data_IF_194958097954
#
_entry.id   IF_194958097954
#
_cell.length_a   1.000
_cell.length_b   1.000
_cell.length_c   1.000
_cell.angle_alpha   90.00
_cell.angle_beta   90.00
_cell.angle_gamma   90.00
#
_symmetry.space_group_name_H-M   'P 1'
#
loop_
_entity.id
_entity.type
_entity.pdbx_description
1 polymer ?
#
# COMPACT_ATOMS: atom_id res chain seq x y z
N UNK A 1 -2.83 18.16 -14.67
CA UNK A 1 -2.93 18.68 -13.28
C UNK A 1 -1.56 17.76 -12.63
N UNK A 2 -0.67 18.90 -12.66
CA UNK A 2 1.08 18.62 -12.03
C UNK A 2 0.77 17.90 -10.58
N UNK A 3 1.77 17.37 -10.03
CA UNK A 3 2.48 16.46 -8.65
C UNK A 3 2.10 17.34 -7.75
N UNK A 4 2.29 19.28 -7.83
CA UNK A 4 1.88 20.65 -7.29
C UNK A 4 0.21 20.35 -6.91
N UNK A 5 -0.58 20.23 -7.81
CA UNK A 5 -1.87 20.58 -7.65
C UNK A 5 -2.39 19.60 -7.15
N UNK A 6 -2.13 18.38 -6.67
CA UNK A 6 -2.30 17.09 -6.33
C UNK A 6 -2.28 17.26 -4.90
N UNK A 7 -1.00 17.66 -4.36
CA UNK A 7 -0.71 18.00 -2.72
C UNK A 7 -1.33 19.07 -2.38
N UNK A 8 -1.74 19.62 -3.22
CA UNK A 8 -3.21 21.08 -2.74
C UNK A 8 -4.34 20.89 -2.65
N UNK A 9 -4.65 19.47 -3.15
CA UNK A 9 -5.71 19.01 -3.11
C UNK A 9 -6.00 18.21 -1.75
N UNK A 10 -6.46 18.87 -0.30
CA UNK A 10 -6.67 18.62 0.86
C UNK A 10 -7.35 16.86 1.09
N UNK A 11 -7.20 15.98 -0.41
CA UNK A 11 -7.51 15.13 0.30
C UNK A 11 -6.73 13.74 0.32
N UNK A 12 -7.54 13.20 1.96
CA UNK A 12 -6.75 12.06 2.47
C UNK A 12 -6.13 11.00 1.41
N UNK A 13 -7.21 10.72 1.02
CA UNK A 13 -6.65 9.47 -0.25
C UNK A 13 -5.79 9.73 -1.18
N UNK A 14 -5.25 11.25 -1.28
CA UNK A 14 -4.33 10.89 -2.47
C UNK A 14 -2.65 10.84 -1.23
N UNK A 15 -2.91 11.53 -0.23
CA UNK A 15 -1.69 11.55 0.64
C UNK A 15 -1.79 9.99 0.67
N UNK A 16 -3.01 8.96 1.15
CA UNK A 16 -2.87 7.95 1.60
C UNK A 16 -1.97 7.15 0.26
N UNK A 17 -2.10 7.30 -0.99
CA UNK A 17 -1.43 6.83 -2.49
C UNK A 17 -0.30 6.93 -2.29
N UNK A 18 0.57 8.39 -2.32
CA UNK A 18 1.46 8.61 -1.98
C UNK A 18 2.24 8.11 -1.29
N UNK A 19 2.06 8.20 0.07
CA UNK A 19 2.43 7.29 1.28
C UNK A 19 2.74 5.63 1.20
N UNK A 20 1.31 5.10 0.39
CA UNK A 20 1.02 3.55 -0.27
C UNK A 20 2.16 3.38 -1.22
N UNK A 21 2.53 4.50 -1.82
CA UNK A 21 3.72 4.10 -3.59
C UNK A 21 4.80 4.22 -2.63
N UNK A 22 5.37 4.81 -1.64
CA UNK A 22 6.58 5.04 -0.57
C UNK A 22 6.28 3.91 0.57
N UNK A 23 5.49 3.47 0.27
CA UNK A 23 5.58 2.09 1.37
C UNK A 23 6.31 0.83 0.36
N UNK A 24 6.14 0.86 -0.67
CA UNK A 24 6.12 -0.38 -1.84
C UNK A 24 7.71 -0.29 -1.59
N UNK A 25 7.78 1.26 -1.74
CA UNK A 25 9.79 0.91 -2.54
C UNK A 25 10.56 0.63 -0.70
N UNK A 26 9.65 0.95 0.48
CA UNK A 26 10.44 0.65 1.83
C UNK A 26 10.05 -0.85 1.78
N UNK A 27 9.09 -0.97 1.90
CA UNK A 27 9.06 -2.72 2.28
C UNK A 27 9.88 -3.63 1.19
N UNK A 28 9.98 -3.44 -0.05
CA UNK A 28 10.84 -3.88 -0.86
C UNK A 28 12.29 -3.69 -0.64
N UNK A 29 13.16 -2.75 -0.36
CA UNK A 29 14.30 -1.82 0.15
C UNK A 29 14.49 -2.69 1.44
N UNK A 30 14.10 -2.31 2.65
CA UNK A 30 13.92 -3.19 3.62
C UNK A 30 13.78 -4.79 3.91
N UNK A 31 12.93 -5.44 3.30
CA UNK A 31 12.78 -6.58 2.87
C UNK A 31 14.30 -7.31 2.34
N UNK A 32 14.80 -6.58 1.31
CA UNK A 32 16.33 -7.17 1.03
C UNK A 32 17.02 -7.27 1.79
N UNK A 33 17.22 -6.08 2.29
CA UNK A 33 18.13 -5.94 3.77
C UNK A 33 18.18 -6.61 4.60
N UNK A 34 17.00 -7.39 4.95
CA UNK A 34 16.51 -7.63 6.04
C UNK A 34 17.33 -9.32 5.76
N UNK A 35 16.98 -9.83 4.83
CA UNK A 35 17.28 -11.26 4.25
C UNK A 35 18.31 -11.57 4.62
N UNK A 36 19.58 -10.87 4.82
CA UNK A 36 20.41 -11.23 5.14
C UNK A 36 21.45 -11.62 6.55
N UNK A 37 20.08 -11.43 7.51
CA UNK A 37 20.29 -11.78 8.59
C UNK A 37 20.07 -13.30 9.39
N UNK A 38 20.87 -13.70 9.95
CA UNK A 38 20.77 -14.70 9.82
C UNK A 38 19.85 -15.67 11.72
N UNK A 39 18.81 -15.18 11.31
CA UNK A 39 17.48 -15.16 12.63
C UNK A 39 16.46 -15.34 12.30
N UNK A 40 14.62 -15.41 12.69
CA UNK A 40 13.60 -15.61 12.17
C UNK A 40 13.34 -14.58 11.56
N UNK A 41 13.83 -13.22 11.88
CA UNK A 41 13.96 -12.11 10.73
C UNK A 41 14.02 -12.14 9.27
N UNK A 42 14.00 -13.74 9.13
CA UNK A 42 13.92 -13.95 7.45
C UNK A 42 12.56 -13.81 7.08
N UNK A 43 11.91 -14.69 8.39
CA UNK A 43 10.13 -14.73 7.73
C UNK A 43 9.75 -13.47 7.39
N UNK A 44 10.36 -12.61 8.59
CA UNK A 44 9.57 -11.30 8.59
C UNK A 44 9.97 -10.85 7.60
N UNK A 45 10.81 -10.59 7.32
CA UNK A 45 11.75 -10.12 5.61
C UNK A 45 10.87 -10.74 3.95
N UNK A 46 10.70 -11.89 4.25
CA UNK A 46 9.71 -12.18 2.88
C UNK A 46 8.26 -11.78 2.96
N UNK A 47 7.79 -11.82 4.30
CA UNK A 47 6.30 -11.36 4.34
C UNK A 47 6.63 -9.96 3.73
N UNK A 48 7.71 -9.08 4.16
CA UNK A 48 7.56 -7.65 3.88
C UNK A 48 8.12 -7.50 2.88
N UNK A 49 8.54 -8.48 2.03
CA UNK A 49 8.54 -8.65 0.60
C UNK A 49 7.36 -8.82 -0.73
N UNK A 50 6.75 -9.70 0.19
CA UNK A 50 5.50 -10.31 -0.50
C UNK A 50 4.24 -8.78 -0.24
N UNK A 51 4.35 -8.52 0.81
CA UNK A 51 3.65 -7.35 1.21
C UNK A 51 3.56 -6.05 0.47
N UNK A 52 5.11 -5.90 -0.26
CA UNK A 52 5.53 -4.98 -0.88
C UNK A 52 4.63 -5.39 -2.83
N UNK A 53 4.48 -6.25 -3.01
CA UNK A 53 3.52 -6.62 -4.11
C UNK A 53 1.92 -6.82 -3.90
N UNK A 54 2.17 -6.74 -3.14
CA UNK A 54 0.60 -6.64 -2.61
C UNK A 54 -0.01 -5.57 -2.42
N UNK A 55 1.06 -4.00 -2.03
CA UNK A 55 0.37 -2.88 -1.92
C UNK A 55 0.74 -2.41 -4.01
N UNK A 56 1.56 -2.84 -4.22
CA UNK A 56 1.69 -3.00 -5.60
C UNK A 56 0.56 -2.57 -6.42
N UNK A 57 -0.04 -3.63 -6.40
CA UNK A 57 -1.30 -4.04 -7.04
C UNK A 57 -2.24 -2.99 -6.51
N UNK A 58 -2.29 -3.13 -5.18
CA UNK A 58 -3.44 -1.99 -4.43
C UNK A 58 -3.39 -0.78 -4.74
N UNK A 59 -2.02 -0.18 -5.14
CA UNK A 59 -1.55 1.35 -4.89
C UNK A 59 -2.23 1.24 -6.80
N UNK A 60 -1.76 0.68 -7.45
CA UNK A 60 -1.71 0.91 -9.24
C UNK A 60 -2.49 -0.30 -9.88
N UNK A 61 -3.95 0.14 -9.97
CA UNK A 61 -4.69 -0.75 -10.68
C UNK A 61 -4.39 -0.94 -12.10
N UNK A 62 -3.46 0.18 -12.87
CA UNK A 62 -3.13 0.04 -14.47
C UNK A 62 -2.21 -1.47 -14.42
N UNK A 63 -1.68 -1.80 -13.37
CA UNK A 63 -0.70 -2.99 -13.44
C UNK A 63 -1.76 -4.87 -13.68
N UNK A 64 -3.21 -4.13 -13.64
CA UNK A 64 -4.34 -5.35 -13.28
C UNK A 64 -4.14 -5.74 -14.76
N UNK A 65 -4.25 -4.01 -15.40
CA UNK A 65 -4.84 -4.29 -17.05
C UNK A 65 -3.37 -5.19 -18.23
N UNK A 66 -2.34 -4.76 -17.73
CA UNK A 66 -1.22 -4.56 -18.06
C UNK A 66 -0.84 -6.27 -18.23
N UNK A 67 -1.17 -6.76 -16.77
CA UNK A 67 -0.46 -8.01 -16.66
C UNK A 67 -1.54 -9.10 -16.73
N UNK A 68 -1.38 -10.37 -17.27
CA UNK A 68 -2.36 -11.42 -17.38
C UNK A 68 -3.12 -11.72 -16.42
N UNK A 69 -3.52 -11.53 -15.23
CA UNK A 69 -4.08 -12.12 -14.06
C UNK A 69 -5.08 -12.68 -14.26
N UNK A 70 -5.38 -13.92 -13.20
CA UNK A 70 -6.52 -14.59 -13.37
C UNK A 70 -7.41 -13.91 -12.69
N UNK A 71 -8.95 -14.21 -13.18
CA UNK A 71 -10.00 -13.58 -12.84
C UNK A 71 -10.50 -13.83 -11.05
N UNK A 72 -9.91 -14.92 -10.65
CA UNK A 72 -9.76 -14.67 -8.96
C UNK A 72 -8.82 -13.33 -8.44
N UNK A 73 -7.72 -13.34 -8.74
CA UNK A 73 -7.05 -12.08 -8.45
C UNK A 73 -7.63 -10.64 -8.77
N UNK A 74 -8.29 -10.36 -10.09
CA UNK A 74 -8.68 -8.99 -10.02
C UNK A 74 -10.04 -9.08 -9.09
N UNK A 75 -10.94 -10.01 -8.96
CA UNK A 75 -11.57 -10.10 -7.91
C UNK A 75 -11.14 -10.11 -6.30
N UNK A 76 -10.26 -10.33 -6.29
CA UNK A 76 -9.36 -9.98 -4.33
C UNK A 76 -9.14 -8.53 -4.82
N UNK A 77 -8.15 -7.94 -5.92
CA UNK A 77 -8.12 -6.31 -5.79
C UNK A 77 -9.01 -5.39 -5.67
N UNK A 78 -9.87 -6.04 -6.43
CA UNK A 78 -11.37 -5.20 -6.30
C UNK A 78 -12.11 -4.93 -5.05
N UNK A 79 -11.85 -5.79 -3.97
CA UNK A 79 -12.41 -5.76 -2.73
C UNK A 79 -11.73 -4.62 -1.87
N UNK A 80 -10.58 -4.03 -2.42
CA UNK A 80 -9.22 -3.51 -1.68
C UNK A 80 -9.89 -1.89 -2.84
N UNK A 81 -10.61 -1.67 -3.28
CA UNK A 81 -10.82 -0.17 -3.88
C UNK A 81 -11.40 0.69 -2.92
N UNK A 82 -11.97 0.52 -2.09
CA UNK A 82 -12.60 0.76 -0.28
C UNK A 82 -11.86 1.65 -0.05
N UNK A 83 -11.49 2.97 0.47
CA UNK A 83 -10.86 3.45 1.41
C UNK A 83 -10.41 2.40 2.44
N UNK A 84 -12.10 2.12 3.55
CA UNK A 84 -11.78 1.15 4.51
C UNK A 84 -11.08 0.02 4.54
N UNK A 85 -11.01 -0.51 3.02
CA UNK A 85 -10.59 -1.99 2.91
C UNK A 85 -8.73 -1.85 2.57
N UNK A 86 -9.03 -0.49 1.97
CA UNK A 86 -7.24 -0.09 2.01
C UNK A 86 -6.93 0.49 3.90
N UNK A 87 -7.44 0.79 4.48
CA UNK A 87 -7.06 1.14 5.82
C UNK A 87 -6.94 -0.11 6.47
N UNK A 88 -7.77 -0.90 6.31
CA UNK A 88 -7.92 -2.49 7.18
C UNK A 88 -6.04 -3.27 6.50
N UNK A 89 -6.31 -3.41 5.37
CA UNK A 89 -5.02 -4.21 4.76
C UNK A 89 -3.22 -3.72 5.26
N UNK A 90 -3.60 -2.46 5.32
CA UNK A 90 -2.50 -1.51 5.93
C UNK A 90 -2.23 -1.78 6.95
N UNK A 91 -3.15 -1.75 7.77
CA UNK A 91 -3.22 -1.66 9.35
C UNK A 91 -2.56 -3.40 9.48
N UNK A 92 -3.62 -3.92 9.35
CA UNK A 92 -2.89 -5.58 9.22
C UNK A 92 -1.35 -5.94 8.71
N UNK A 93 -1.05 -5.38 7.73
CA UNK A 93 0.40 -5.55 7.31
C UNK A 93 0.94 -4.65 8.73
N UNK A 94 1.37 -3.87 8.81
CA UNK A 94 1.31 -2.85 9.85
C UNK A 94 1.41 -3.71 11.25
N UNK A 95 0.84 -4.19 11.56
CA UNK A 95 0.98 -5.30 13.23
C UNK A 95 1.63 -6.42 12.36
N UNK A 96 1.84 -6.97 11.36
CA UNK A 96 2.92 -8.39 11.36
C UNK A 96 4.30 -7.41 11.16
N UNK A 97 4.48 -7.07 10.72
CA UNK A 97 5.68 -5.91 11.02
C UNK A 97 5.97 -5.56 12.05
N UNK A 98 5.15 -5.21 13.24
CA UNK A 98 4.98 -4.89 14.33
C UNK A 98 5.29 -6.13 15.10
N UNK A 99 5.05 -6.93 14.75
CA UNK A 99 5.10 -8.50 15.81
C UNK A 99 6.96 -8.70 15.18
N UNK A 100 7.62 -8.24 14.26
CA UNK A 100 8.77 -8.57 13.74
C UNK A 100 9.80 -8.20 15.50
N UNK A 101 9.18 -7.40 15.89
CA UNK A 101 10.03 -6.77 17.15
C UNK A 101 10.17 -8.14 18.03
N UNK A 102 9.38 -9.20 17.89
CA UNK A 102 9.77 -10.38 18.99
C UNK A 102 10.82 -10.63 18.58
N UNK A 103 10.94 -11.28 17.29
CA UNK A 103 12.55 -11.76 17.23
C UNK A 103 13.89 -10.38 17.23
N UNK A 104 13.84 -9.42 16.86
CA UNK A 104 14.80 -8.59 16.51
C UNK A 104 14.11 -7.09 16.36
N UNK A 105 14.41 -6.18 17.16
CA UNK A 105 14.79 -4.71 16.46
C UNK A 105 15.66 -4.53 15.20
N UNK A 106 15.01 -4.26 14.09
CA UNK A 106 15.24 -4.02 12.80
C UNK A 106 15.18 -2.68 12.38
N UNK A 107 15.70 -2.58 10.92
CA UNK A 107 15.34 -1.56 10.09
C UNK A 107 13.89 -1.87 9.49
N UNK A 108 12.75 -3.43 9.62
CA UNK A 108 11.78 -3.41 9.56
C UNK A 108 10.46 -2.39 10.00
N UNK A 109 11.07 -1.92 11.10
CA UNK A 109 10.04 -0.91 12.06
C UNK A 109 9.71 0.35 11.19
N UNK A 110 10.91 0.66 10.39
CA UNK A 110 10.70 1.66 9.86
C UNK A 110 9.61 1.59 8.44
N UNK A 111 9.32 0.09 7.87
CA UNK A 111 8.33 -0.09 6.91
C UNK A 111 6.67 0.06 7.78
N UNK A 112 6.72 -0.65 9.55
CA UNK A 112 5.89 -0.73 10.20
C UNK A 112 5.55 0.55 10.71
N UNK A 113 5.70 1.49 11.02
CA UNK A 113 5.84 2.83 10.90
C UNK A 113 5.17 3.76 9.79
N UNK A 114 5.60 3.28 8.68
CA UNK A 114 4.93 4.19 7.25
C UNK A 114 4.02 3.35 6.88
N UNK A 115 3.40 2.04 7.02
CA UNK A 115 2.35 0.78 6.74
C UNK A 115 1.45 1.75 7.98
N UNK A 116 1.60 1.74 9.17
CA UNK A 116 0.60 2.60 10.26
C UNK A 116 0.26 4.01 9.67
N UNK A 117 1.12 4.98 9.26
CA UNK A 117 0.71 6.44 8.78
C UNK A 117 -0.37 6.10 7.79
N UNK A 118 -0.02 4.80 6.57
CA UNK A 118 -0.94 4.52 5.38
C UNK A 118 -2.32 4.32 5.80
N UNK A 119 -2.40 3.22 6.38
CA UNK A 119 -3.67 2.94 7.20
C UNK A 119 -4.51 4.16 7.99
N UNK A 120 -3.61 4.39 8.86
CA UNK A 120 -4.20 5.90 9.33
C UNK A 120 -4.76 7.08 8.23
N UNK A 121 -3.83 7.38 7.50
CA UNK A 121 -4.51 8.16 5.93
C UNK A 121 -5.40 7.72 5.35
N UNK A 122 -5.60 6.67 4.78
CA UNK A 122 -7.05 5.94 4.61
C UNK A 122 -8.24 5.66 5.24
N UNK A 123 -7.92 5.33 6.68
CA UNK A 123 -8.68 5.31 7.74
C UNK A 123 -9.62 6.94 7.88
N UNK A 124 -8.86 8.18 7.98
CA UNK A 124 -9.64 9.18 7.81
C UNK A 124 -10.18 9.63 6.39
N UNK A 125 -9.65 9.15 5.56
CA UNK A 125 -10.57 9.48 4.56
C UNK A 125 -11.51 8.87 4.67
N UNK A 126 -11.59 7.28 4.64
CA UNK A 126 -12.85 6.80 5.00
C UNK A 126 -14.02 7.44 5.88
N UNK A 127 -13.47 7.74 7.15
CA UNK A 127 -14.55 8.87 8.02
C UNK A 127 -14.67 9.82 7.58
N UNK A 128 -13.89 10.82 6.88
CA UNK A 128 -14.61 12.12 6.03
C UNK A 128 -15.35 11.78 4.79
N UNK A 129 -15.70 10.86 4.53
CA UNK A 129 -16.64 10.06 3.57
C UNK A 129 -16.09 10.83 2.35
N UNK A 130 -14.38 11.24 1.91
CA UNK A 130 -14.00 11.50 0.54
C UNK A 130 -14.38 9.83 -0.44
N UNK A 131 -14.57 10.67 -1.24
CA UNK A 131 -14.73 9.66 -2.35
C UNK A 131 -12.90 9.50 -3.02
N UNK A 132 -12.78 8.12 -2.87
CA UNK A 132 -11.43 7.78 -3.52
C UNK A 132 -10.79 8.37 -4.84
N UNK A 133 -9.89 9.20 -4.72
CA UNK A 133 -9.48 9.97 -5.79
C UNK A 133 -8.03 9.12 -6.03
N UNK A 134 -8.11 8.24 -6.67
CA UNK A 134 -6.40 7.99 -7.34
C UNK A 134 -5.93 9.08 -8.26
N UNK A 135 -4.65 9.40 -7.77
CA UNK A 135 -4.07 10.57 -8.77
C UNK A 135 -3.44 10.00 -10.34
N UNK A 136 -3.92 11.01 -11.01
CA UNK A 136 -3.39 10.81 -12.47
C UNK A 136 -2.47 10.30 -12.99
N UNK A 137 -1.45 10.70 -12.43
CA UNK A 137 0.04 9.66 -12.46
C UNK A 137 0.19 8.02 -12.80
N UNK A 138 -0.88 7.95 -11.76
CA UNK A 138 -1.02 6.47 -11.07
C UNK A 138 -2.00 5.65 -12.42
N UNK A 139 -2.46 6.21 -12.86
CA UNK A 139 -3.76 5.98 -13.94
C UNK A 139 -5.44 6.33 -13.62
N UNK A 140 -5.62 7.07 -12.59
CA UNK A 140 -6.76 7.73 -11.78
C UNK A 140 -7.76 8.19 -13.50
N UNK A 141 -7.07 8.53 -14.52
CA UNK A 141 -8.09 9.92 -15.52
C UNK A 141 -8.30 8.94 -16.77
N UNK A 142 -8.46 7.73 -16.87
CA UNK A 142 -8.84 6.59 -18.15
C UNK A 142 -9.26 5.26 -17.74
N UNK A 143 -9.70 5.25 -16.54
CA UNK A 143 -9.88 3.97 -16.21
C UNK A 143 -11.02 4.43 -14.85
N UNK A 144 -11.18 4.89 -14.22
CA UNK A 144 -12.45 4.88 -13.45
C UNK A 144 -13.67 5.59 -14.07
N UNK A 145 -13.66 6.25 -15.51
CA UNK A 145 -14.89 5.95 -15.91
C UNK A 145 -15.23 5.01 -16.89
N UNK A 146 -14.30 3.73 -17.25
CA UNK A 146 -15.06 2.55 -17.72
C UNK A 146 -15.25 1.14 -17.09
N UNK A 147 -15.49 1.68 -15.29
CA UNK A 147 -16.16 1.12 -14.66
C UNK A 147 -17.40 1.48 -14.44
N UNK A 148 -17.65 1.61 -15.12
CA UNK A 148 -20.10 1.82 -15.12
C UNK A 148 -20.00 0.89 -16.15
#
# INVERSE_FOLDING_TARGET
MTLADEFRTRNFSIYGQWVGVLCIVLCFALGIANLFHVHWVIIFSIICLVSAFIILFIEIPLLLRICPTSAGFDNFIRRFATNYMRAAIYLVLSIVQWLSLIAKATSLIAAAVFLLIAAVCYALAGLKKQEFMSSKTLGGQGIAQMIV
#
